data_IF_121863418126
#
_entry.id   IF_121863418126
#
_cell.length_a   1.000
_cell.length_b   1.000
_cell.length_c   1.000
_cell.angle_alpha   90.00
_cell.angle_beta   90.00
_cell.angle_gamma   90.00
#
_symmetry.space_group_name_H-M   'P 1'
#
loop_
_entity.id
_entity.type
_entity.pdbx_description
1 polymer ?
#
# COMPACT_ATOMS: atom_id res chain seq x y z
N UNK A 1 -31.54 1.70 25.08
CA UNK A 1 -30.46 2.35 24.48
C UNK A 1 -29.75 1.82 23.30
N UNK A 2 -29.52 2.41 22.56
CA UNK A 2 -28.89 1.36 21.30
C UNK A 2 -27.12 1.66 21.51
N UNK A 3 -26.63 0.69 21.72
CA UNK A 3 -25.21 0.14 22.14
C UNK A 3 -24.47 0.51 20.90
N UNK A 4 -23.44 1.36 20.73
CA UNK A 4 -22.37 1.16 19.41
C UNK A 4 -21.59 0.41 19.97
N UNK A 5 -21.05 -0.63 19.06
CA UNK A 5 -19.83 -1.34 19.06
C UNK A 5 -18.95 -1.37 18.30
N UNK A 6 -17.58 -0.75 18.29
CA UNK A 6 -16.49 -0.31 17.25
C UNK A 6 -15.55 -1.29 16.65
N UNK A 7 -15.99 -3.26 17.28
CA UNK A 7 -15.34 -3.99 16.47
C UNK A 7 -13.29 -4.05 16.30
N UNK A 8 -13.49 -3.70 17.18
CA UNK A 8 -11.36 -3.68 16.82
C UNK A 8 -11.24 -4.18 16.45
N UNK A 9 -10.80 -5.71 16.40
CA UNK A 9 -10.31 -7.14 16.31
C UNK A 9 -10.62 -6.88 14.92
N UNK A 10 -11.75 -6.29 13.73
CA UNK A 10 -11.71 -6.69 12.54
C UNK A 10 -11.17 -5.31 12.09
N UNK A 11 -10.44 -4.53 12.59
CA UNK A 11 -9.52 -3.13 12.09
C UNK A 11 -8.76 -3.71 11.83
N UNK A 12 -8.52 -4.82 13.26
CA UNK A 12 -6.70 -5.07 13.26
C UNK A 12 -6.60 -6.47 12.11
N UNK A 13 -7.53 -6.88 11.67
CA UNK A 13 -7.65 -8.22 10.96
C UNK A 13 -7.39 -7.90 9.41
N UNK A 14 -7.76 -6.36 9.14
CA UNK A 14 -7.71 -5.83 8.11
C UNK A 14 -6.66 -5.11 7.79
N UNK A 15 -6.13 -4.51 8.96
CA UNK A 15 -4.78 -4.16 8.78
C UNK A 15 -3.41 -4.71 8.90
N UNK A 16 -3.61 -5.84 9.02
CA UNK A 16 -2.42 -7.42 8.67
C UNK A 16 -2.82 -7.95 7.60
N UNK A 17 -4.08 -8.27 7.13
CA UNK A 17 -4.37 -8.46 5.30
C UNK A 17 -3.65 -7.48 4.30
N UNK A 18 -3.79 -6.17 4.69
CA UNK A 18 -3.54 -4.79 3.67
C UNK A 18 -2.06 -4.92 4.09
N UNK A 19 -1.19 -4.83 5.51
CA UNK A 19 0.22 -5.74 5.06
C UNK A 19 0.71 -6.50 4.52
N UNK A 20 -0.22 -7.27 4.23
CA UNK A 20 0.35 -8.81 3.49
C UNK A 20 0.44 -8.16 1.98
N UNK A 21 -0.72 -7.96 1.53
CA UNK A 21 -0.99 -7.02 0.22
C UNK A 21 -0.31 -6.11 -0.33
N UNK A 22 0.25 -5.09 0.57
CA UNK A 22 1.24 -4.14 0.16
C UNK A 22 2.76 -4.98 0.23
N UNK A 23 3.40 -5.82 1.13
CA UNK A 23 4.34 -6.33 0.78
C UNK A 23 4.30 -7.00 -0.40
N UNK A 24 3.21 -7.62 -0.51
CA UNK A 24 3.30 -8.47 -2.11
C UNK A 24 3.73 -7.41 -3.28
N UNK A 25 2.53 -6.57 -3.53
CA UNK A 25 2.80 -5.11 -3.89
C UNK A 25 4.44 -4.48 -4.36
N UNK A 26 5.02 -4.31 -3.01
CA UNK A 26 6.23 -3.84 -3.02
C UNK A 26 7.36 -4.49 -3.30
N UNK A 27 7.35 -6.09 -3.38
CA UNK A 27 8.28 -7.21 -4.18
C UNK A 27 7.79 -7.13 -5.91
N UNK A 28 6.36 -7.08 -6.01
CA UNK A 28 6.27 -6.93 -7.57
C UNK A 28 6.81 -5.88 -8.03
N UNK A 29 6.77 -4.57 -7.70
CA UNK A 29 7.11 -3.42 -8.58
C UNK A 29 8.58 -3.19 -8.27
N UNK A 30 9.20 -4.02 -7.49
CA UNK A 30 10.84 -3.75 -7.42
C UNK A 30 11.21 -4.95 -8.38
N UNK A 31 10.84 -6.32 -8.45
CA UNK A 31 11.59 -6.84 -9.57
C UNK A 31 10.79 -6.62 -11.30
N UNK A 32 9.28 -5.38 -11.04
CA UNK A 32 9.34 -5.37 -12.41
C UNK A 32 10.42 -4.04 -13.02
N UNK A 33 11.09 -3.49 -11.97
CA UNK A 33 11.90 -2.50 -12.25
C UNK A 33 12.75 -2.33 -13.08
N UNK A 34 13.68 -3.40 -13.30
CA UNK A 34 14.81 -4.04 -14.37
C UNK A 34 14.36 -4.43 -15.70
N UNK A 35 13.54 -4.74 -15.96
CA UNK A 35 12.76 -5.18 -17.33
C UNK A 35 12.28 -3.90 -17.62
N UNK A 36 11.49 -3.19 -16.88
CA UNK A 36 10.93 -2.12 -17.42
C UNK A 36 11.51 -1.29 -17.70
N UNK A 37 12.41 -0.68 -16.81
CA UNK A 37 13.70 0.40 -17.42
C UNK A 37 14.71 0.42 -18.25
N UNK A 38 14.93 -1.02 -18.91
CA UNK A 38 15.87 -1.70 -19.52
C UNK A 38 15.54 -1.96 -21.00
N UNK A 39 14.21 -1.55 -21.28
CA UNK A 39 14.15 -2.12 -22.60
C UNK A 39 14.56 -1.39 -24.12
N UNK A 40 15.45 -2.54 -24.52
CA UNK A 40 15.76 -1.93 -26.05
C UNK A 40 15.58 -1.41 -27.00
N UNK A 41 15.98 -0.57 -28.12
CA UNK A 41 15.22 -0.52 -29.20
C UNK A 41 15.37 -2.02 -30.02
N UNK A 42 13.63 -1.94 -30.51
CA UNK A 42 13.30 -3.00 -31.55
C UNK A 42 14.42 -2.90 -32.79
N UNK A 43 14.64 -1.97 -33.35
CA UNK A 43 15.28 -2.03 -34.69
C UNK A 43 16.55 -0.87 -34.35
N UNK A 44 17.45 -0.37 -35.44
CA UNK A 44 18.31 0.41 -35.36
C UNK A 44 17.87 2.29 -35.28
N UNK A 45 16.36 2.01 -35.98
CA UNK A 45 16.13 3.57 -36.03
C UNK A 45 15.74 4.45 -35.08
N UNK A 46 15.70 5.37 -35.27
CA UNK A 46 14.83 6.46 -34.67
C UNK A 46 13.74 6.57 -33.75
N UNK A 47 13.20 5.99 -34.55
CA UNK A 47 11.60 5.65 -34.04
C UNK A 47 11.52 4.48 -33.12
N UNK A 48 12.33 3.00 -33.10
CA UNK A 48 12.28 2.52 -32.32
C UNK A 48 13.26 2.69 -30.88
N UNK A 49 14.73 3.53 -31.30
CA UNK A 49 15.55 4.23 -30.25
C UNK A 49 14.38 5.18 -28.95
N UNK A 50 12.93 6.17 -29.89
CA UNK A 50 12.60 6.87 -29.36
C UNK A 50 11.34 6.17 -28.13
N UNK A 51 10.86 5.29 -28.69
CA UNK A 51 9.81 4.65 -28.50
C UNK A 51 10.21 3.31 -26.84
N UNK A 52 11.59 3.16 -27.38
CA UNK A 52 12.27 2.42 -25.86
C UNK A 52 12.50 3.51 -24.91
N UNK A 53 12.96 4.54 -25.17
CA UNK A 53 13.56 5.96 -24.36
C UNK A 53 12.34 6.20 -23.37
N UNK A 54 11.12 6.30 -24.18
CA UNK A 54 9.77 6.78 -23.62
C UNK A 54 9.10 5.66 -22.36
N UNK A 55 9.64 4.50 -23.38
CA UNK A 55 8.97 3.52 -21.79
C UNK A 55 10.15 3.56 -20.89
N UNK A 56 11.07 3.56 -20.72
CA UNK A 56 12.00 3.88 -19.54
C UNK A 56 11.54 4.27 -18.99
N UNK A 57 11.48 5.97 -19.19
CA UNK A 57 11.41 7.18 -19.18
C UNK A 57 9.97 7.17 -18.07
N UNK A 58 8.88 6.21 -18.75
CA UNK A 58 7.65 6.37 -18.65
C UNK A 58 7.64 5.11 -17.11
N UNK A 59 8.40 3.99 -17.10
CA UNK A 59 9.11 3.14 -15.56
C UNK A 59 9.67 4.02 -14.66
N UNK A 60 10.08 4.51 -15.18
CA UNK A 60 10.67 5.56 -13.59
C UNK A 60 9.54 6.40 -12.97
N UNK A 61 8.66 7.00 -13.90
CA UNK A 61 7.97 7.65 -13.66
C UNK A 61 6.75 6.93 -12.55
N UNK A 62 6.69 5.78 -13.41
CA UNK A 62 5.95 4.56 -12.58
C UNK A 62 6.42 3.62 -11.02
N UNK A 63 7.49 4.02 -11.07
CA UNK A 63 8.63 3.19 -9.68
C UNK A 63 8.56 4.67 -8.61
N UNK A 64 8.55 6.15 -9.08
CA UNK A 64 8.44 6.90 -8.08
C UNK A 64 7.23 7.56 -7.52
N UNK A 65 5.80 6.85 -8.53
CA UNK A 65 4.73 7.47 -8.16
C UNK A 65 3.85 6.13 -7.28
N UNK A 66 4.98 4.71 -7.48
CA UNK A 66 4.93 3.86 -6.41
C UNK A 66 5.34 3.76 -5.42
N UNK A 67 7.00 4.09 -5.12
CA UNK A 67 7.19 4.29 -3.80
C UNK A 67 6.53 5.45 -3.12
N UNK A 68 5.88 6.44 -3.16
CA UNK A 68 4.28 7.42 -2.98
C UNK A 68 3.29 6.94 -2.12
N UNK A 69 2.83 5.71 -3.06
CA UNK A 69 1.59 4.96 -2.67
C UNK A 69 1.97 4.18 -2.16
N UNK A 70 3.30 3.53 -2.35
CA UNK A 70 3.35 2.35 -0.78
C UNK A 70 3.78 3.28 0.58
N UNK A 71 3.97 4.42 0.72
CA UNK A 71 3.66 5.12 2.17
C UNK A 71 2.62 5.54 1.95
N UNK A 72 1.83 5.69 1.70
CA UNK A 72 0.54 6.26 2.06
C UNK A 72 -0.30 5.19 2.53
N UNK A 73 0.09 4.16 1.80
CA UNK A 73 -0.87 2.35 2.11
C UNK A 73 0.23 2.29 3.62
N UNK A 74 1.29 2.46 4.25
CA UNK A 74 1.93 2.13 5.59
C UNK A 74 1.01 2.93 6.28
N UNK A 75 0.79 4.27 5.77
CA UNK A 75 0.37 5.29 7.01
C UNK A 75 -1.35 4.83 7.53
N UNK A 76 -1.83 4.47 6.08
CA UNK A 76 -3.24 3.42 6.30
C UNK A 76 -3.65 2.71 7.23
N UNK A 77 -2.30 1.64 6.78
CA UNK A 77 -2.26 -0.01 7.86
C UNK A 77 -2.19 1.16 9.41
N UNK A 78 -1.37 1.91 9.63
CA UNK A 78 -0.85 2.36 10.37
C UNK A 78 -2.08 3.15 11.81
N UNK A 79 -3.00 3.57 10.97
CA UNK A 79 -3.91 4.25 11.20
C UNK A 79 -4.94 3.68 11.74
N UNK A 80 -5.01 2.75 10.94
CA UNK A 80 -6.49 1.21 11.12
C UNK A 80 -6.04 0.82 12.65
N UNK A 81 -4.19 -0.06 12.86
CA UNK A 81 -3.74 -0.32 14.21
C UNK A 81 -4.36 0.48 15.35
N UNK A 82 -4.05 1.82 15.29
CA UNK A 82 -4.18 2.67 16.29
C UNK A 82 -5.91 3.43 16.44
N UNK A 83 -6.60 3.33 15.47
CA UNK A 83 -8.11 3.01 16.04
C UNK A 83 -8.49 2.21 16.61
N UNK A 84 -7.96 0.89 15.86
CA UNK A 84 -8.30 -0.59 16.56
C UNK A 84 -8.09 -0.53 17.89
N UNK A 85 -7.10 0.21 18.37
CA UNK A 85 -6.37 -0.08 19.72
C UNK A 85 -7.23 0.87 20.83
N UNK A 86 -7.51 2.14 20.08
CA UNK A 86 -8.29 3.48 20.75
C UNK A 86 -9.80 2.98 21.82
N UNK A 87 -10.03 1.98 20.31
CA UNK A 87 -11.80 1.21 20.38
C UNK A 87 -11.86 0.59 21.53
N UNK A 88 -10.74 -0.31 21.42
CA UNK A 88 -10.25 -1.39 22.17
C UNK A 88 -10.50 -1.13 23.83
N UNK A 89 -9.50 0.17 23.61
CA UNK A 89 -9.47 0.71 25.36
C UNK A 89 -10.82 1.30 25.43
N UNK A 90 -11.43 1.93 24.62
CA UNK A 90 -12.68 2.77 25.45
C UNK A 90 -13.75 1.52 25.72
N UNK A 91 -14.30 0.64 24.71
CA UNK A 91 -14.78 -0.32 24.67
C UNK A 91 -14.72 -1.32 26.28
N UNK A 92 -13.40 -1.38 27.03
CA UNK A 92 -13.07 -2.07 28.04
C UNK A 92 -13.17 -1.03 28.87
N UNK A 93 -12.83 0.69 28.98
CA UNK A 93 -13.74 1.81 29.88
C UNK A 93 -15.41 1.69 30.20
N UNK A 94 -15.78 1.28 28.94
CA UNK A 94 -17.15 1.57 29.38
C UNK A 94 -17.65 0.06 29.88
N UNK A 95 -17.26 -1.01 29.96
CA UNK A 95 -17.67 -2.30 30.44
C UNK A 95 -17.31 -2.19 31.81
N UNK A 96 -16.17 -1.43 32.21
CA UNK A 96 -15.80 -1.09 33.82
C UNK A 96 -17.05 -0.72 34.05
N UNK A 97 -17.26 0.62 33.55
CA UNK A 97 -18.31 1.85 33.78
C UNK A 97 -20.28 0.79 34.56
N UNK A 98 -20.24 0.12 33.85
CA UNK A 98 -21.63 -0.49 33.34
C UNK A 98 -21.84 -1.77 34.38
N UNK A 99 -21.22 -1.77 35.20
CA UNK A 99 -21.18 -2.37 36.86
C UNK A 99 -21.70 -1.66 37.91
#
# INVERSE_FOLDING_TARGET
MSYVTTQPEALSATAANLAGIGATMSAQNSAAAAPTTGVMPAAADQVSALTAAQFCVHAQMYQAISAQAEAIHQQLISTLEHNATSYAATEAANATMAC
#
